data_IF_862736264024
#
_entry.id   IF_862736264024
#
_cell.length_a   1.000
_cell.length_b   1.000
_cell.length_c   1.000
_cell.angle_alpha   90.00
_cell.angle_beta   90.00
_cell.angle_gamma   90.00
#
_symmetry.space_group_name_H-M   'P 1'
#
loop_
_entity.id
_entity.type
_entity.pdbx_description
1 polymer ?
#
# COMPACT_ATOMS: atom_id res chain seq x y z
N UNK A 1 -43.98 -21.18 36.58
CA UNK A 1 -43.04 -20.03 36.86
C UNK A 1 -43.30 -19.04 36.77
N UNK A 2 -43.31 -18.01 38.52
CA UNK A 2 -43.61 -16.62 38.28
C UNK A 2 -43.17 -15.34 37.41
N UNK A 3 -44.10 -15.56 36.36
CA UNK A 3 -43.87 -14.69 35.91
C UNK A 3 -43.37 -13.02 35.91
N UNK A 4 -41.97 -12.85 36.21
CA UNK A 4 -41.66 -11.46 37.45
C UNK A 4 -41.52 -10.70 36.34
N UNK A 5 -42.90 -10.37 35.62
CA UNK A 5 -43.23 -9.11 34.27
C UNK A 5 -42.79 -8.09 35.17
N UNK A 6 -42.03 -6.88 34.27
CA UNK A 6 -42.08 -5.56 34.68
C UNK A 6 -42.32 -4.40 34.10
N UNK A 7 -42.90 -3.27 34.29
CA UNK A 7 -43.51 -2.06 33.37
C UNK A 7 -41.48 -1.54 32.77
N UNK A 8 -41.92 -1.54 31.36
CA UNK A 8 -41.09 -0.45 30.94
C UNK A 8 -39.91 0.40 31.48
N UNK A 9 -40.02 1.01 32.48
CA UNK A 9 -39.75 2.26 33.61
C UNK A 9 -38.35 1.26 34.24
N UNK A 10 -38.81 0.18 34.73
CA UNK A 10 -38.57 -0.50 35.37
C UNK A 10 -37.41 -1.39 34.78
N UNK A 11 -37.70 -1.94 33.32
CA UNK A 11 -36.28 -2.75 32.95
C UNK A 11 -35.50 -1.29 32.30
N UNK A 12 -35.81 -0.56 31.83
CA UNK A 12 -34.66 1.07 31.79
C UNK A 12 -33.85 1.53 32.55
N UNK A 13 -34.36 1.18 33.87
CA UNK A 13 -33.68 1.44 35.00
C UNK A 13 -32.85 0.87 35.07
N UNK A 14 -33.14 -0.73 35.31
CA UNK A 14 -31.96 -1.97 35.75
C UNK A 14 -31.06 -2.14 34.47
N UNK A 15 -31.59 -1.64 33.37
CA UNK A 15 -30.23 -1.75 32.28
C UNK A 15 -29.64 -0.77 31.79
N UNK A 16 -29.51 0.40 32.69
CA UNK A 16 -29.19 1.66 32.77
C UNK A 16 -29.46 1.73 30.91
N UNK A 17 -30.68 2.00 30.60
CA UNK A 17 -31.41 2.35 29.38
C UNK A 17 -32.24 3.40 29.13
N UNK A 18 -32.26 3.84 28.39
CA UNK A 18 -34.02 4.74 27.80
C UNK A 18 -35.16 3.74 27.47
N UNK A 19 -36.29 3.66 27.88
CA UNK A 19 -37.39 2.96 27.41
C UNK A 19 -37.49 3.09 25.86
N UNK A 20 -37.24 4.27 25.04
CA UNK A 20 -37.23 4.07 23.51
C UNK A 20 -35.70 2.93 23.24
N UNK A 21 -34.80 2.87 23.99
CA UNK A 21 -33.82 1.73 23.50
C UNK A 21 -33.75 0.62 23.95
N UNK A 22 -34.58 0.21 24.70
CA UNK A 22 -35.19 -1.45 24.82
C UNK A 22 -36.71 -1.37 24.23
N UNK A 23 -37.14 -0.89 23.95
CA UNK A 23 -37.92 -1.09 22.61
C UNK A 23 -37.84 -1.13 21.37
N UNK A 24 -36.29 -0.57 21.45
CA UNK A 24 -35.41 -1.02 19.82
C UNK A 24 -34.90 -2.40 20.04
N UNK A 25 -34.45 -2.76 20.98
CA UNK A 25 -33.72 -3.81 21.27
C UNK A 25 -35.19 -5.16 21.24
N UNK A 26 -36.03 -4.75 21.81
CA UNK A 26 -37.15 -5.66 22.19
C UNK A 26 -37.69 -5.87 19.64
N UNK A 27 -37.77 -5.05 19.70
CA UNK A 27 -38.04 -4.62 17.82
C UNK A 27 -36.96 -5.90 17.28
N UNK A 28 -35.70 -5.03 17.40
CA UNK A 28 -34.50 -6.16 16.85
C UNK A 28 -34.57 -7.44 17.33
N UNK A 29 -35.41 -7.97 18.49
CA UNK A 29 -35.02 -9.39 18.49
C UNK A 29 -34.16 -9.94 19.80
N UNK A 30 -33.60 -8.70 20.14
CA UNK A 30 -32.37 -8.95 21.11
C UNK A 30 -32.39 -9.60 22.38
N UNK A 31 -34.16 -8.99 22.69
CA UNK A 31 -34.76 -9.03 23.52
C UNK A 31 -35.92 -9.32 23.98
N UNK A 32 -36.44 -10.19 24.55
CA UNK A 32 -38.06 -10.88 24.62
C UNK A 32 -38.81 -9.70 24.44
N UNK A 33 -39.87 -10.12 23.66
CA UNK A 33 -41.20 -8.77 23.53
C UNK A 33 -42.00 -8.77 24.20
N UNK A 34 -42.39 -7.32 24.90
CA UNK A 34 -43.80 -7.12 25.65
C UNK A 34 -44.91 -8.26 25.43
N UNK A 35 -45.68 -8.40 26.21
CA UNK A 35 -46.90 -9.20 26.80
C UNK A 35 -47.26 -8.21 25.27
N UNK A 36 -48.52 -8.96 24.23
CA UNK A 36 -49.21 -8.00 22.95
C UNK A 36 -50.62 -8.15 23.76
N UNK A 37 -50.89 -9.09 24.32
CA UNK A 37 -52.38 -9.16 24.54
C UNK A 37 -52.33 -9.67 26.17
N UNK A 38 -54.34 -9.36 26.98
CA UNK A 38 -54.19 -9.52 28.72
C UNK A 38 -53.35 -8.76 29.44
N UNK A 39 -54.32 -8.49 30.67
CA UNK A 39 -53.98 -7.56 31.15
C UNK A 39 -52.38 -7.50 32.07
N UNK A 40 -51.22 -8.29 31.21
CA UNK A 40 -49.78 -8.15 31.12
C UNK A 40 -49.36 -7.08 29.65
N UNK A 41 -50.10 -6.81 29.13
CA UNK A 41 -49.81 -5.93 28.14
C UNK A 41 -49.21 -4.33 28.36
N UNK A 42 -48.18 -4.69 27.72
CA UNK A 42 -46.76 -3.71 27.71
C UNK A 42 -45.47 -4.08 29.04
N UNK A 43 -46.23 -5.13 29.43
CA UNK A 43 -45.03 -5.54 30.36
C UNK A 43 -43.70 -6.60 29.71
N UNK A 44 -42.49 -6.37 30.31
CA UNK A 44 -41.37 -7.38 30.22
C UNK A 44 -41.24 -8.34 30.72
N UNK A 45 -40.27 -9.71 30.63
CA UNK A 45 -39.98 -10.37 31.06
C UNK A 45 -38.73 -9.99 31.81
N UNK A 46 -38.24 -9.70 33.07
CA UNK A 46 -37.44 -9.27 33.33
C UNK A 46 -35.88 -10.18 33.54
N UNK A 47 -35.71 -11.74 33.66
CA UNK A 47 -35.20 -12.31 33.36
C UNK A 47 -34.47 -12.88 31.85
N UNK A 48 -35.61 -12.69 30.92
CA UNK A 48 -35.31 -12.87 29.30
C UNK A 48 -34.89 -11.73 29.26
N UNK A 49 -34.74 -10.50 29.43
CA UNK A 49 -34.60 -9.09 29.25
C UNK A 49 -33.49 -8.93 29.69
N UNK A 50 -33.17 -9.24 30.87
CA UNK A 50 -31.55 -8.91 31.33
C UNK A 50 -30.52 -10.29 30.80
N UNK A 51 -30.68 -11.58 29.91
CA UNK A 51 -30.20 -12.61 29.66
C UNK A 51 -30.05 -12.00 27.88
N UNK A 52 -30.56 -11.73 27.27
CA UNK A 52 -31.07 -11.04 26.14
C UNK A 52 -29.66 -10.18 25.84
N UNK A 53 -29.54 -8.91 27.25
CA UNK A 53 -28.85 -7.60 26.92
C UNK A 53 -27.47 -7.94 27.25
N UNK A 54 -27.18 -9.48 28.40
CA UNK A 54 -26.07 -9.61 28.17
C UNK A 54 -25.30 -10.83 27.01
N UNK A 55 -26.12 -10.84 26.34
CA UNK A 55 -25.79 -12.08 25.51
C UNK A 55 -25.47 -11.14 23.86
N UNK A 56 -26.45 -9.97 24.06
CA UNK A 56 -25.94 -8.71 23.18
C UNK A 56 -24.84 -7.86 23.25
N UNK A 57 -24.22 -8.00 24.93
CA UNK A 57 -23.19 -7.41 24.95
C UNK A 57 -21.93 -7.74 24.56
N UNK A 58 -22.09 -9.09 24.85
CA UNK A 58 -20.28 -10.48 24.68
C UNK A 58 -20.43 -10.65 23.39
N UNK A 59 -21.67 -10.45 22.41
CA UNK A 59 -21.48 -10.11 21.40
C UNK A 59 -21.09 -8.91 20.07
N UNK A 60 -21.17 -8.11 21.12
CA UNK A 60 -20.74 -6.48 20.42
C UNK A 60 -19.22 -6.51 20.71
N UNK A 61 -18.84 -6.75 22.44
CA UNK A 61 -17.37 -6.99 22.66
C UNK A 61 -16.82 -7.31 21.55
N UNK A 62 -17.13 -8.88 21.74
CA UNK A 62 -16.41 -9.89 20.36
C UNK A 62 -16.44 -9.33 19.64
N UNK A 63 -17.42 -8.39 18.64
CA UNK A 63 -16.94 -8.28 17.07
C UNK A 63 -16.33 -6.75 17.22
N UNK A 64 -15.99 -6.34 18.04
CA UNK A 64 -14.87 -5.04 18.81
C UNK A 64 -13.43 -5.60 18.40
N UNK A 65 -13.13 -6.47 19.35
CA UNK A 65 -11.95 -6.80 19.05
C UNK A 65 -11.45 -7.72 17.46
N UNK A 66 -12.39 -7.97 17.22
CA UNK A 66 -11.63 -8.90 15.35
C UNK A 66 -11.61 -7.86 14.86
N UNK A 67 -12.71 -6.89 14.91
CA UNK A 67 -12.60 -5.98 13.42
C UNK A 67 -11.07 -4.87 13.87
N UNK A 68 -10.82 -4.10 15.07
CA UNK A 68 -9.84 -3.53 16.11
C UNK A 68 -8.74 -4.61 15.44
N UNK A 69 -8.16 -5.59 15.74
CA UNK A 69 -7.29 -6.36 15.54
C UNK A 69 -6.78 -6.27 14.37
N UNK A 70 -8.19 -6.63 13.06
CA UNK A 70 -7.49 -6.81 11.85
C UNK A 70 -7.16 -5.44 11.42
N UNK A 71 -7.85 -4.30 11.72
CA UNK A 71 -7.14 -2.62 11.08
C UNK A 71 -6.22 -2.65 11.28
N UNK A 72 -5.73 -3.00 12.88
CA UNK A 72 -4.22 -2.61 13.20
C UNK A 72 -3.24 -3.43 12.57
N UNK A 73 -3.41 -4.91 12.09
CA UNK A 73 -2.74 -5.85 11.50
C UNK A 73 -2.59 -4.35 9.90
N UNK A 74 -3.37 -4.64 9.23
CA UNK A 74 -3.69 -4.08 7.87
C UNK A 74 -2.90 -2.65 7.70
N UNK A 75 -3.01 -2.00 9.03
CA UNK A 75 -2.21 -0.31 9.00
C UNK A 75 -0.89 -0.54 9.65
N UNK A 76 -0.57 -1.62 9.93
CA UNK A 76 1.05 -1.70 10.42
C UNK A 76 1.84 -2.28 8.77
N UNK A 77 0.77 -3.46 8.16
CA UNK A 77 1.32 -3.41 6.61
C UNK A 77 1.48 -2.43 5.92
N UNK A 78 0.51 -1.75 5.99
CA UNK A 78 0.63 -0.43 4.99
C UNK A 78 1.36 0.38 5.53
N UNK A 79 1.90 0.23 6.87
CA UNK A 79 3.07 1.53 7.21
C UNK A 79 4.38 0.89 6.83
N UNK A 80 4.43 -0.15 7.28
CA UNK A 80 5.34 -0.90 6.58
C UNK A 80 5.82 -0.78 5.07
N UNK A 81 5.14 -0.80 3.87
CA UNK A 81 5.35 -1.20 2.78
C UNK A 81 5.39 0.89 2.25
N UNK A 82 4.69 1.49 3.36
CA UNK A 82 5.17 2.93 3.14
C UNK A 82 6.92 3.36 3.76
N UNK A 83 7.51 2.72 4.68
CA UNK A 83 8.41 2.67 5.11
C UNK A 83 8.99 2.12 4.27
N UNK A 84 8.96 1.06 3.51
CA UNK A 84 10.07 0.34 2.22
C UNK A 84 10.50 1.24 1.56
N UNK A 85 9.21 1.74 0.91
CA UNK A 85 8.87 2.56 -0.31
C UNK A 85 10.25 4.08 -0.11
N UNK A 86 9.95 4.69 1.46
CA UNK A 86 10.62 5.62 1.41
C UNK A 86 11.78 5.40 1.64
N UNK A 87 12.76 4.40 2.24
CA UNK A 87 13.77 3.48 1.68
C UNK A 87 14.63 3.26 0.74
N UNK A 88 13.67 2.66 -0.71
CA UNK A 88 13.89 2.44 -1.60
C UNK A 88 14.05 4.06 -2.42
N UNK A 89 13.26 5.07 -2.30
CA UNK A 89 13.72 6.56 -2.55
C UNK A 89 14.75 7.10 -2.23
N UNK A 90 15.19 6.82 -1.02
CA UNK A 90 16.21 7.18 -0.02
C UNK A 90 17.23 6.67 -0.80
N UNK A 91 17.83 5.49 -1.23
CA UNK A 91 19.02 4.75 -1.63
C UNK A 91 19.06 5.14 -3.30
N UNK A 92 18.04 5.72 -4.13
CA UNK A 92 17.62 5.63 -5.01
C UNK A 92 18.51 7.36 -5.29
N UNK A 93 17.99 8.19 -4.41
CA UNK A 93 18.82 9.90 -4.14
C UNK A 93 19.78 9.44 -3.86
N UNK A 94 20.14 8.71 -3.32
CA UNK A 94 22.19 8.61 -2.82
C UNK A 94 22.64 8.03 -3.78
N UNK A 95 22.50 7.43 -4.95
CA UNK A 95 22.69 6.83 -5.93
C UNK A 95 23.26 5.29 -5.96
N UNK A 96 22.72 4.85 -4.69
CA UNK A 96 22.59 3.22 -4.52
C UNK A 96 22.08 2.42 -5.56
N UNK A 97 21.44 3.09 -6.11
CA UNK A 97 20.29 2.38 -7.07
C UNK A 97 19.98 2.77 -8.24
N UNK A 98 20.65 2.02 -9.19
CA UNK A 98 20.06 2.59 -10.66
C UNK A 98 18.72 2.02 -11.48
N UNK A 99 18.16 2.26 -12.55
CA UNK A 99 16.99 1.57 -12.64
C UNK A 99 17.55 0.91 -14.20
N UNK A 100 17.00 -0.54 -13.37
CA UNK A 100 18.03 -1.52 -14.69
C UNK A 100 17.85 -1.34 -16.38
N UNK A 101 16.72 -0.56 -16.64
CA UNK A 101 16.59 -0.09 -18.17
C UNK A 101 17.35 0.88 -18.18
N UNK A 102 17.68 2.27 -18.04
CA UNK A 102 18.51 2.91 -18.11
C UNK A 102 20.02 2.28 -18.03
N UNK A 103 20.28 1.66 -17.37
CA UNK A 103 21.82 0.75 -17.30
C UNK A 103 22.32 -0.13 -18.35
N UNK A 104 20.94 -1.14 -18.88
CA UNK A 104 20.85 -1.45 -20.12
C UNK A 104 20.58 -0.54 -21.44
N UNK A 105 20.11 0.63 -21.51
CA UNK A 105 20.52 1.06 -22.41
C UNK A 105 21.77 2.22 -22.58
N UNK A 106 22.36 2.26 -21.54
CA UNK A 106 23.37 3.05 -21.47
C UNK A 106 24.48 1.85 -22.11
N UNK A 107 24.56 0.26 -21.66
CA UNK A 107 25.49 -1.11 -22.37
C UNK A 107 24.75 -1.25 -23.62
N UNK A 108 24.15 -1.06 -23.95
CA UNK A 108 23.69 -1.14 -25.29
C UNK A 108 24.43 -0.19 -26.29
N UNK A 109 24.27 0.94 -25.68
CA UNK A 109 25.16 2.51 -26.54
C UNK A 109 25.97 2.17 -26.47
N UNK A 110 26.92 1.82 -25.54
CA UNK A 110 28.46 1.51 -25.35
C UNK A 110 28.89 0.30 -26.53
N UNK A 111 28.33 -0.64 -26.62
CA UNK A 111 28.52 -2.08 -27.10
C UNK A 111 28.51 -1.62 -28.94
N UNK A 112 27.05 -0.69 -29.17
CA UNK A 112 26.90 -0.33 -30.40
C UNK A 112 28.05 0.09 -30.84
N UNK A 113 28.96 1.48 -30.11
CA UNK A 113 29.75 1.87 -30.51
C UNK A 113 31.13 1.19 -30.40
N UNK A 114 31.52 0.43 -29.55
CA UNK A 114 32.51 -0.78 -29.95
C UNK A 114 32.29 -1.21 -31.14
N UNK A 115 31.14 -1.52 -31.48
CA UNK A 115 30.77 -2.52 -32.67
C UNK A 115 31.49 -1.53 -33.93
N UNK A 116 30.69 -0.55 -34.24
CA UNK A 116 31.07 0.42 -35.00
C UNK A 116 32.91 0.75 -35.29
N UNK A 117 33.09 0.59 -34.35
CA UNK A 117 34.85 1.07 -34.26
C UNK A 117 35.53 -0.37 -34.70
N UNK A 118 35.20 -1.31 -34.09
CA UNK A 118 35.60 -2.43 -34.99
C UNK A 118 35.65 -2.90 -36.02
N UNK A 119 34.35 -2.39 -36.66
CA UNK A 119 33.99 -2.64 -38.37
C UNK A 119 34.94 -1.66 -38.94
N UNK A 120 35.40 -0.76 -38.81
CA UNK A 120 36.26 0.45 -39.28
C UNK A 120 37.53 0.04 -38.77
N UNK A 121 38.47 -0.74 -37.87
CA UNK A 121 39.53 -0.95 -37.42
C UNK A 121 40.31 -1.50 -38.76
N UNK A 122 39.71 -2.84 -39.28
CA UNK A 122 40.43 -3.22 -40.80
C UNK A 122 40.58 -2.32 -42.01
N UNK A 123 39.38 -1.37 -41.96
CA UNK A 123 39.75 -0.57 -43.54
C UNK A 123 40.82 0.66 -43.14
N UNK A 124 40.86 1.10 -42.00
CA UNK A 124 41.91 1.81 -41.42
C UNK A 124 43.40 1.09 -41.61
N UNK A 125 43.68 0.06 -41.12
CA UNK A 125 44.95 -1.16 -40.68
C UNK A 125 45.10 -1.65 -42.12
N UNK A 126 44.67 -1.89 -42.97
CA UNK A 126 44.70 -2.40 -44.28
C UNK A 126 46.28 -2.07 -44.88
N UNK A 127 46.40 -0.23 -45.61
CA UNK A 127 46.60 0.41 -46.36
C UNK A 127 48.85 0.00 -45.36
N UNK A 128 47.79 0.52 -43.88
CA UNK A 128 49.45 0.37 -42.70
C UNK A 128 50.14 -0.84 -43.18
N UNK A 129 49.27 -1.59 -42.75
CA UNK A 129 49.93 -3.14 -42.40
C UNK A 129 50.54 -3.80 -43.82
N UNK A 130 49.89 -3.24 -44.53
CA UNK A 130 50.26 -3.66 -46.47
C UNK A 130 51.92 -3.48 -46.74
N UNK A 131 52.06 -1.75 -45.89
CA UNK A 131 53.36 -1.11 -46.35
C UNK A 131 54.33 -1.52 -45.50
N UNK A 132 53.81 -1.99 -44.30
CA UNK A 132 54.45 -2.72 -43.08
C UNK A 132 55.74 -4.11 -43.82
N UNK A 133 56.95 -3.93 -43.96
CA UNK A 133 57.50 -5.21 -44.72
C UNK A 133 58.32 -6.24 -43.23
N UNK A 134 57.54 -6.00 -42.00
CA UNK A 134 58.39 -6.41 -40.47
C UNK A 134 57.39 -7.17 -39.70
N UNK A 135 57.36 -8.36 -39.34
CA UNK A 135 55.81 -8.71 -38.31
C UNK A 135 55.47 -8.05 -37.27
N UNK A 136 57.04 -7.32 -36.70
CA UNK A 136 56.90 -6.72 -35.60
C UNK A 136 56.55 -5.76 -35.21
N UNK A 137 56.56 -4.97 -36.58
CA UNK A 137 55.68 -3.18 -36.89
C UNK A 137 54.43 -3.81 -37.13
N UNK A 138 54.01 -4.95 -37.82
CA UNK A 138 52.67 -5.07 -38.03
C UNK A 138 51.56 -4.78 -37.10
N UNK A 139 52.49 -6.02 -36.33
CA UNK A 139 51.80 -6.40 -34.86
C UNK A 139 51.87 -4.85 -33.97
N UNK A 140 52.73 -4.26 -33.66
CA UNK A 140 52.85 -3.30 -33.16
C UNK A 140 51.53 -2.05 -33.63
N UNK A 141 51.83 -1.45 -35.22
CA UNK A 141 50.11 -1.23 -35.87
C UNK A 141 49.02 -1.61 -35.04
N UNK A 142 48.66 -3.38 -35.11
CA UNK A 142 47.09 -3.27 -34.54
C UNK A 142 46.84 -3.57 -33.56
N UNK A 143 48.19 -3.25 -32.68
CA UNK A 143 47.89 -3.46 -31.31
C UNK A 143 47.61 -1.61 -30.93
N UNK A 144 48.61 -0.88 -31.18
CA UNK A 144 48.19 0.91 -31.31
C UNK A 144 47.22 1.31 -31.35
N UNK A 145 46.38 0.40 -33.00
CA UNK A 145 45.18 0.95 -33.13
C UNK A 145 43.76 0.41 -32.14
N UNK A 146 43.92 -0.67 -31.66
CA UNK A 146 43.14 -1.60 -30.87
C UNK A 146 43.15 -0.62 -29.68
N UNK A 147 44.39 0.11 -29.32
CA UNK A 147 44.38 0.49 -27.95
C UNK A 147 43.97 1.72 -27.95
N UNK A 148 44.23 2.58 -29.53
CA UNK A 148 43.60 3.92 -29.42
C UNK A 148 41.88 4.03 -29.38
N UNK A 149 41.47 2.71 -30.06
CA UNK A 149 40.22 2.50 -30.13
C UNK A 149 39.05 2.15 -28.77
N UNK A 150 40.18 1.69 -27.96
CA UNK A 150 39.57 1.18 -26.57
C UNK A 150 40.11 2.41 -25.69
N UNK A 151 41.02 3.39 -25.77
CA UNK A 151 41.15 4.56 -24.97
C UNK A 151 39.97 5.72 -25.39
N UNK A 152 39.72 5.68 -27.09
CA UNK A 152 38.75 6.57 -27.09
C UNK A 152 37.28 6.40 -26.43
N UNK A 153 36.87 4.79 -26.67
CA UNK A 153 35.89 4.41 -25.55
C UNK A 153 35.25 4.79 -24.15
N UNK A 154 37.00 4.72 -23.79
CA UNK A 154 37.22 4.84 -22.13
C UNK A 154 36.70 6.59 -21.55
N UNK A 155 37.39 7.39 -22.75
CA UNK A 155 37.33 8.84 -22.61
C UNK A 155 36.20 9.25 -23.01
N UNK A 156 34.88 8.36 -23.29
CA UNK A 156 33.49 9.26 -23.49
C UNK A 156 33.25 9.49 -22.54
N UNK A 157 32.28 10.83 -22.10
CA UNK A 157 31.55 10.91 -21.30
C UNK A 157 30.78 9.96 -20.76
N UNK A 158 30.75 9.22 -19.39
CA UNK A 158 29.53 8.29 -18.94
C UNK A 158 28.68 8.77 -18.96
N UNK A 159 27.42 8.17 -19.91
CA UNK A 159 25.99 8.33 -20.34
C UNK A 159 25.24 8.77 -18.56
N UNK A 160 25.47 9.87 -18.64
CA UNK A 160 24.57 10.93 -18.11
C UNK A 160 23.05 9.72 -17.67
N UNK A 161 23.24 9.37 -16.52
CA UNK A 161 21.93 8.64 -16.16
C UNK A 161 20.91 9.28 -15.57
N UNK A 162 20.25 9.92 -16.01
CA UNK A 162 19.60 11.10 -15.93
C UNK A 162 18.48 10.65 -14.50
N UNK A 163 18.59 10.77 -13.56
CA UNK A 163 18.47 10.62 -12.22
C UNK A 163 16.91 10.96 -12.20
N UNK A 164 16.23 11.85 -13.27
CA UNK A 164 15.16 12.77 -13.20
C UNK A 164 13.62 12.23 -13.76
N UNK A 165 13.81 10.80 -14.09
CA UNK A 165 12.52 10.35 -14.93
C UNK A 165 11.71 9.80 -14.11
N UNK A 166 12.24 9.39 -12.53
CA UNK A 166 11.17 7.87 -11.53
C UNK A 166 10.27 8.95 -11.14
N UNK A 167 10.40 10.25 -10.63
CA UNK A 167 9.59 11.48 -9.82
C UNK A 167 7.56 11.39 -9.77
N UNK A 168 7.20 10.90 -11.11
CA UNK A 168 5.83 11.69 -11.43
C UNK A 168 4.97 10.74 -11.47
N UNK A 169 5.20 8.91 -11.20
CA UNK A 169 3.66 8.26 -11.41
C UNK A 169 3.80 7.75 -9.97
N UNK A 170 2.69 8.57 -8.59
CA UNK A 170 2.14 7.99 -7.66
C UNK A 170 1.28 8.99 -6.85
N UNK A 171 1.23 9.89 -7.66
CA UNK A 171 -0.04 10.99 -6.79
C UNK A 171 -1.65 10.69 -7.32
N UNK A 172 -2.33 9.78 -7.32
CA UNK A 172 -3.31 9.68 -7.41
C UNK A 172 -4.11 9.86 -6.15
N UNK A 173 -4.71 10.72 -6.07
CA UNK A 173 -5.84 11.17 -5.33
C UNK A 173 -6.50 10.28 -4.37
N UNK A 174 -6.32 10.39 -2.63
CA UNK A 174 -6.82 9.98 -2.31
C UNK A 174 -7.69 11.17 -1.45
N UNK A 175 -8.31 12.08 -1.94
CA UNK A 175 -9.49 12.97 -1.71
C UNK A 175 -10.54 12.25 -1.06
N UNK A 176 -10.47 12.44 0.69
CA UNK A 176 -11.44 12.17 1.73
C UNK A 176 -13.04 12.48 1.46
N UNK A 177 -13.58 12.12 2.44
CA UNK A 177 -15.42 12.12 3.04
C UNK A 177 -16.04 10.83 2.10
N UNK A 178 -17.08 10.34 2.68
CA UNK A 178 -17.59 10.24 3.90
C UNK A 178 -18.07 9.33 5.02
N UNK A 179 -17.57 10.03 6.24
CA UNK A 179 -17.99 9.34 7.47
C UNK A 179 -19.81 10.01 7.97
N UNK A 180 -20.78 9.50 7.99
CA UNK A 180 -21.96 9.50 8.31
C UNK A 180 -22.62 9.55 9.58
N UNK A 181 -21.40 10.12 10.61
CA UNK A 181 -22.15 10.07 11.78
C UNK A 181 -22.56 11.62 12.82
N UNK A 182 -23.96 11.06 13.27
CA UNK A 182 -24.36 12.22 14.29
C UNK A 182 -24.48 13.30 14.41
N UNK A 183 -25.07 14.27 14.05
CA UNK A 183 -26.11 15.35 15.18
C UNK A 183 -27.13 15.73 14.74
N UNK A 184 -27.65 15.47 15.31
CA UNK A 184 -28.50 16.29 16.56
C UNK A 184 -29.59 17.15 16.00
N UNK A 185 -31.14 17.30 16.05
CA UNK A 185 -31.63 17.98 16.01
C UNK A 185 -31.55 19.52 16.80
N UNK A 186 -32.00 20.65 16.31
CA UNK A 186 -33.10 21.11 16.63
C UNK A 186 -34.26 22.44 15.94
N UNK A 187 -35.24 21.70 16.28
CA UNK A 187 -36.55 23.13 15.55
C UNK A 187 -38.20 22.01 16.00
N UNK A 188 -38.57 22.55 16.91
CA UNK A 188 -39.28 23.50 17.22
C UNK A 188 -40.18 24.05 16.14
N UNK A 189 -41.24 23.60 15.62
CA UNK A 189 -42.60 23.79 15.94
C UNK A 189 -43.36 23.14 15.59
#
# INVERSE_FOLDING_TARGET
MATNTQPIAVIARLLDLTERRVQQLARDGIIPASARTGPERGRYDLVGTVRGYVRYLRELATRSQTGAADFGVERARLIKAKADLAEMDAQVRRGDLLPAAQVEEAWIAVLARLRARLLVLPDRLAPLVHEETTIAGTRAQIRDAITEALAELASLPTIAVDAEGAGAAGAGDTQGADDPGAAADPDDQ
#
